data_IF_704648662999
#
_entry.id   IF_704648662999
#
_cell.length_a   1.000
_cell.length_b   1.000
_cell.length_c   1.000
_cell.angle_alpha   90.00
_cell.angle_beta   90.00
_cell.angle_gamma   90.00
#
_symmetry.space_group_name_H-M   'P 1'
#
loop_
_entity.id
_entity.type
_entity.pdbx_description
1 polymer ?
#
# COMPACT_ATOMS: atom_id res chain seq x y z
N UNK A 1 -5.23 -11.75 13.03
CA UNK A 1 -3.63 -11.23 12.98
C UNK A 1 -3.18 -10.47 13.46
N UNK A 2 -1.96 -10.38 14.49
CA UNK A 2 -1.59 -10.07 15.14
C UNK A 2 -0.37 -8.74 14.58
N UNK A 3 -0.35 -9.08 13.38
CA UNK A 3 0.14 -7.53 12.52
C UNK A 3 -0.10 -7.38 11.17
N UNK A 4 -0.55 -6.39 11.15
CA UNK A 4 -1.18 -5.83 9.53
C UNK A 4 0.25 -4.81 8.80
N UNK A 5 0.79 -5.03 7.91
CA UNK A 5 1.43 -4.27 7.26
C UNK A 5 0.71 -3.46 6.11
N UNK A 6 0.77 -1.92 5.92
CA UNK A 6 0.54 -1.60 5.41
C UNK A 6 1.32 -0.91 4.19
N UNK A 7 0.87 -0.96 2.52
CA UNK A 7 1.80 -0.18 1.87
C UNK A 7 0.85 0.44 0.90
N UNK A 8 0.75 1.67 0.35
CA UNK A 8 -0.07 2.31 -0.31
C UNK A 8 -1.72 2.35 0.33
N UNK A 9 -2.34 2.05 -1.22
CA UNK A 9 -3.73 1.06 -0.37
C UNK A 9 -3.99 0.57 0.60
N UNK A 10 -2.63 -0.30 0.29
CA UNK A 10 -3.08 -1.37 1.83
C UNK A 10 -2.65 -0.77 3.44
N UNK A 11 -2.38 0.66 3.54
CA UNK A 11 -2.34 1.26 4.36
C UNK A 11 -3.73 2.28 4.70
N UNK A 12 -4.37 2.28 3.94
CA UNK A 12 -5.81 2.77 4.34
C UNK A 12 -6.71 1.37 4.82
N UNK A 13 -6.91 0.36 3.63
CA UNK A 13 -7.15 -0.48 4.08
C UNK A 13 -6.65 -1.52 5.44
N UNK A 14 -5.34 -1.54 5.97
CA UNK A 14 -5.35 -1.42 6.92
C UNK A 14 -5.30 -1.28 8.07
N UNK A 15 -5.28 0.07 8.30
CA UNK A 15 -6.02 0.81 8.99
C UNK A 15 -7.40 0.78 9.80
N UNK A 16 -8.36 0.31 8.47
CA UNK A 16 -9.90 0.43 8.05
C UNK A 16 -10.15 -1.16 8.81
N UNK A 17 -9.31 -2.14 9.22
CA UNK A 17 -9.50 -3.53 9.56
C UNK A 17 -9.34 -4.03 10.35
N UNK A 18 -8.14 -2.99 10.62
CA UNK A 18 -7.50 -2.75 12.36
C UNK A 18 -8.30 -1.66 13.31
N UNK A 19 -9.45 -0.83 12.73
CA UNK A 19 -9.89 -0.01 13.29
C UNK A 19 -11.12 -0.47 14.61
N UNK A 20 -11.20 -2.01 14.16
CA UNK A 20 -12.65 -2.72 15.03
C UNK A 20 -13.77 -2.13 14.52
N UNK A 21 -14.00 -1.23 12.78
CA UNK A 21 -15.22 -1.22 12.26
C UNK A 21 -15.12 -2.42 11.80
N UNK A 22 -16.65 -2.97 11.18
CA UNK A 22 -16.97 -4.90 10.70
C UNK A 22 -16.44 -4.18 9.52
N UNK A 23 -16.62 -5.34 8.74
CA UNK A 23 -15.14 -5.37 7.36
C UNK A 23 -16.47 -5.17 6.20
N UNK A 24 -17.99 -5.87 6.88
CA UNK A 24 -19.16 -5.69 6.13
C UNK A 24 -19.35 -4.00 5.75
N UNK A 25 -19.06 -3.34 7.11
CA UNK A 25 -19.49 -1.78 6.58
C UNK A 25 -18.67 -1.40 5.78
N UNK A 26 -16.99 -1.75 5.87
CA UNK A 26 -16.12 -1.10 4.93
C UNK A 26 -16.53 -1.44 3.78
N UNK A 27 -16.78 -2.64 3.46
CA UNK A 27 -17.16 -3.16 1.84
C UNK A 27 -18.59 -2.13 1.71
N UNK A 28 -19.49 -1.84 2.54
CA UNK A 28 -20.40 -0.99 1.65
C UNK A 28 -19.86 0.76 1.56
N UNK A 29 -19.50 0.70 2.43
CA UNK A 29 -18.88 2.34 1.74
C UNK A 29 -17.84 1.80 0.78
N UNK A 30 -17.29 0.92 0.32
CA UNK A 30 -16.71 1.01 -0.79
C UNK A 30 -17.78 0.99 -2.22
N UNK A 31 -18.76 0.57 -2.13
CA UNK A 31 -19.91 0.62 -2.98
C UNK A 31 -20.41 2.48 -3.23
N UNK A 32 -20.23 3.21 -2.18
CA UNK A 32 -20.91 4.51 -2.00
C UNK A 32 -20.15 5.00 -3.21
N UNK A 33 -21.02 5.86 -3.82
CA UNK A 33 -20.18 6.94 -4.95
C UNK A 33 -18.92 7.37 -4.10
N UNK A 34 -17.79 7.39 -4.71
CA UNK A 34 -16.37 8.70 -4.66
C UNK A 34 -16.94 10.02 -4.61
N UNK A 35 -17.43 11.16 -3.30
CA UNK A 35 -17.27 12.11 -3.34
C UNK A 35 -15.70 13.17 -2.88
N UNK A 36 -15.38 13.71 -3.63
CA UNK A 36 -14.38 14.85 -4.11
C UNK A 36 -12.94 14.37 -4.10
N UNK A 37 -13.33 13.04 -4.48
CA UNK A 37 -11.75 12.41 -5.10
C UNK A 37 -11.40 12.63 -6.13
N UNK A 38 -10.14 13.44 -6.69
CA UNK A 38 -10.19 13.51 -7.69
C UNK A 38 -9.39 12.47 -8.50
N UNK A 39 -9.79 12.47 -9.80
CA UNK A 39 -9.15 11.19 -10.30
C UNK A 39 -7.60 11.90 -10.75
N UNK A 40 -7.20 10.20 -10.43
CA UNK A 40 -5.75 10.30 -10.88
C UNK A 40 -5.64 9.53 -11.74
N UNK A 41 -4.01 9.30 -12.43
CA UNK A 41 -3.66 8.75 -13.55
C UNK A 41 -2.32 8.56 -12.97
N UNK A 42 -1.56 6.77 -12.98
CA UNK A 42 -0.66 6.40 -13.16
C UNK A 42 -0.08 6.78 -14.07
N UNK A 43 0.57 7.67 -14.93
CA UNK A 43 0.70 7.83 -16.05
C UNK A 43 1.78 7.09 -16.71
N UNK A 44 2.38 6.09 -17.86
CA UNK A 44 3.03 5.59 -18.72
C UNK A 44 4.61 6.02 -18.24
N UNK A 45 4.27 7.61 -18.20
CA UNK A 45 5.51 8.39 -18.51
C UNK A 45 5.87 8.64 -16.90
N UNK A 46 4.72 8.45 -16.04
CA UNK A 46 5.44 8.36 -14.11
C UNK A 46 5.87 7.39 -14.35
N UNK A 47 5.68 5.85 -14.73
CA UNK A 47 6.44 5.16 -14.02
C UNK A 47 7.70 4.79 -15.32
N UNK A 48 7.55 5.32 -16.29
CA UNK A 48 8.54 5.72 -16.90
C UNK A 48 10.05 5.99 -16.44
N UNK A 49 9.41 7.34 -15.99
CA UNK A 49 10.57 8.08 -15.04
C UNK A 49 11.20 7.35 -13.97
N UNK A 50 10.41 6.72 -13.11
CA UNK A 50 10.43 5.71 -11.68
C UNK A 50 11.79 4.64 -12.50
N UNK A 51 11.10 3.89 -13.35
CA UNK A 51 11.86 2.54 -13.65
C UNK A 51 13.14 3.63 -14.33
N UNK A 52 13.54 4.80 -15.24
CA UNK A 52 14.79 5.54 -15.58
C UNK A 52 15.47 5.88 -14.42
N UNK A 53 14.92 6.62 -13.09
CA UNK A 53 15.44 6.74 -11.91
C UNK A 53 15.80 5.35 -10.89
N UNK A 54 15.52 4.57 -11.17
CA UNK A 54 15.79 3.47 -10.43
C UNK A 54 16.48 2.75 -11.27
N UNK A 55 16.95 2.49 -12.39
CA UNK A 55 17.88 2.22 -13.06
C UNK A 55 19.24 2.45 -13.35
N UNK A 56 19.47 3.67 -12.40
CA UNK A 56 20.72 4.52 -12.59
C UNK A 56 21.56 3.33 -11.33
N UNK A 57 22.38 2.64 -11.66
CA UNK A 57 23.14 1.73 -10.28
C UNK A 57 22.38 0.88 -9.70
N UNK A 58 23.32 0.07 -8.99
CA UNK A 58 22.98 -0.72 -8.28
C UNK A 58 22.44 -0.41 -6.42
N UNK A 59 22.71 0.61 -6.17
CA UNK A 59 22.29 1.23 -5.11
C UNK A 59 20.39 1.25 -4.51
N UNK A 60 19.69 0.49 -4.26
CA UNK A 60 18.83 1.13 -4.50
C UNK A 60 18.29 1.72 -3.31
N UNK A 61 19.15 1.86 -1.94
CA UNK A 61 18.40 3.60 -1.16
C UNK A 61 18.67 4.93 -2.48
N UNK A 62 20.06 4.79 -3.46
CA UNK A 62 20.10 6.01 -3.87
C UNK A 62 18.82 6.07 -5.13
N UNK A 63 18.66 4.84 -5.60
CA UNK A 63 17.28 4.74 -7.21
C UNK A 63 16.21 5.61 -6.00
N UNK A 64 15.50 4.77 -4.93
CA UNK A 64 14.65 5.39 -4.06
C UNK A 64 14.91 6.70 -4.16
N UNK A 65 16.19 7.45 -3.69
CA UNK A 65 15.90 8.85 -3.00
C UNK A 65 16.28 9.59 -4.94
N UNK A 66 16.47 9.38 -5.80
CA UNK A 66 15.75 10.00 -7.15
C UNK A 66 14.67 10.20 -7.36
N UNK A 67 13.95 8.13 -7.27
CA UNK A 67 12.43 9.10 -7.03
C UNK A 67 11.49 9.93 -6.42
N UNK A 68 12.41 10.36 -5.24
CA UNK A 68 11.99 10.71 -4.09
C UNK A 68 12.07 12.30 -4.68
N UNK A 69 13.64 12.73 -5.35
CA UNK A 69 13.85 14.20 -5.94
C UNK A 69 12.85 14.59 -6.86
N UNK A 70 12.43 13.34 -8.00
CA UNK A 70 11.35 13.50 -9.05
C UNK A 70 10.37 13.86 -7.95
N UNK A 71 9.63 13.55 -7.08
CA UNK A 71 8.20 13.51 -5.98
C UNK A 71 8.43 15.14 -5.90
N UNK A 72 9.40 15.41 -5.12
CA UNK A 72 9.64 16.78 -4.67
C UNK A 72 9.14 17.70 -5.66
N UNK A 73 9.89 17.76 -6.92
CA UNK A 73 9.90 18.63 -8.17
C UNK A 73 8.31 18.93 -8.90
N UNK A 74 7.53 17.39 -8.52
CA UNK A 74 6.42 17.16 -9.54
C UNK A 74 5.38 18.44 -8.84
N UNK A 75 4.70 18.78 -9.92
CA UNK A 75 3.30 19.85 -9.75
C UNK A 75 2.09 19.13 -9.27
N UNK A 76 1.50 18.75 -8.15
CA UNK A 76 0.73 17.92 -7.33
C UNK A 76 0.02 18.78 -6.92
N UNK A 77 -1.36 18.21 -6.45
CA UNK A 77 -1.93 19.21 -5.75
C UNK A 77 -1.80 19.43 -4.25
N UNK A 78 -2.43 20.43 -3.66
CA UNK A 78 -1.99 20.43 -2.10
C UNK A 78 -1.77 19.46 -1.01
N UNK A 79 -0.90 19.48 0.14
CA UNK A 79 -0.67 18.74 1.12
C UNK A 79 -2.20 18.19 1.81
N UNK A 80 -2.90 19.64 2.26
CA UNK A 80 -3.90 19.68 2.96
C UNK A 80 -4.75 19.04 2.20
N UNK A 81 -4.97 19.79 0.42
CA UNK A 81 -6.31 18.67 -0.20
C UNK A 81 -6.20 17.13 0.27
N UNK A 82 -4.87 16.72 -0.06
CA UNK A 82 -4.75 14.81 -0.20
C UNK A 82 -4.84 14.67 1.50
N UNK A 83 -4.57 15.48 2.58
CA UNK A 83 -4.50 14.74 3.87
C UNK A 83 -5.87 14.71 4.59
N UNK A 84 -7.16 15.53 3.38
CA UNK A 84 -8.42 15.60 3.54
C UNK A 84 -9.18 14.29 3.37
N UNK A 85 -8.87 14.52 1.83
CA UNK A 85 -9.49 12.62 1.28
C UNK A 85 -8.69 11.84 2.06
N UNK A 86 -7.37 11.71 2.66
CA UNK A 86 -7.07 10.72 3.16
C UNK A 86 -7.70 10.42 4.56
N UNK A 87 -7.83 11.23 5.48
CA UNK A 87 -9.23 11.28 6.61
C UNK A 87 -10.07 10.90 6.39
N UNK A 88 -11.16 11.48 5.08
CA UNK A 88 -12.38 10.62 4.52
C UNK A 88 -12.37 9.78 4.63
N UNK A 89 -11.23 8.21 4.05
CA UNK A 89 -11.18 7.11 3.98
C UNK A 89 -10.94 6.27 5.61
N UNK A 90 -10.25 7.04 6.71
CA UNK A 90 -10.11 6.61 7.71
C UNK A 90 -11.53 6.61 8.66
N UNK A 91 -12.12 5.30 9.27
CA UNK A 91 -12.85 5.41 10.27
C UNK A 91 -12.59 5.86 11.68
N UNK A 92 -11.23 5.69 11.64
CA UNK A 92 -10.48 6.31 13.21
C UNK A 92 -9.41 7.14 12.65
N UNK A 93 -8.95 7.98 13.40
CA UNK A 93 -8.19 9.14 14.00
C UNK A 93 -6.58 8.49 14.45
N UNK A 94 -6.69 7.75 15.55
CA UNK A 94 -5.84 6.95 16.03
C UNK A 94 -5.55 6.08 15.76
N UNK A 95 -4.32 5.50 16.04
CA UNK A 95 -3.41 4.25 16.06
C UNK A 95 -4.38 3.16 16.64
N UNK A 96 -4.69 1.86 15.76
CA UNK A 96 -5.44 0.85 16.16
C UNK A 96 -4.57 -0.06 17.18
N UNK A 97 -5.23 -0.16 18.53
CA UNK A 97 -4.65 -1.03 19.32
C UNK A 97 -3.83 -2.15 18.75
N UNK A 98 -4.66 -3.08 17.42
CA UNK A 98 -3.93 -3.93 16.70
C UNK A 98 -2.74 -3.31 16.18
N UNK A 99 -1.73 -4.25 15.87
CA UNK A 99 -0.28 -3.67 15.96
C UNK A 99 -0.07 -3.33 14.21
N UNK A 100 -0.29 -1.86 13.36
CA UNK A 100 -0.25 -1.99 12.24
C UNK A 100 1.11 -1.21 11.81
N UNK A 101 1.31 -1.58 11.21
CA UNK A 101 3.07 -0.98 9.93
C UNK A 101 2.75 -0.52 9.09
N UNK A 102 2.72 1.01 8.61
CA UNK A 102 2.83 1.42 7.31
C UNK A 102 3.96 2.49 6.91
N UNK A 103 4.12 1.74 5.44
CA UNK A 103 5.99 2.11 5.05
C UNK A 103 5.31 3.48 4.32
N UNK A 104 6.70 4.06 4.14
CA UNK A 104 7.31 5.49 3.63
C UNK A 104 8.56 4.92 2.94
N UNK A 105 8.86 5.86 2.36
CA UNK A 105 10.44 6.48 1.79
C UNK A 105 10.38 7.77 2.04
N UNK A 106 11.80 7.73 2.89
CA UNK A 106 12.01 9.39 2.86
C UNK A 106 12.37 10.03 1.27
N UNK A 107 11.94 11.01 0.65
CA UNK A 107 12.27 11.54 -0.56
C UNK A 107 13.67 11.72 -0.63
N UNK A 108 13.99 12.58 0.26
CA UNK A 108 15.39 13.32 0.21
C UNK A 108 16.62 12.02 0.23
N UNK A 109 16.52 11.33 1.22
CA UNK A 109 17.12 9.90 1.62
C UNK A 109 17.32 9.10 1.10
N UNK A 110 15.94 8.69 0.34
CA UNK A 110 15.81 7.48 -0.19
C UNK A 110 15.42 6.10 1.08
N UNK A 111 16.25 6.37 2.48
CA UNK A 111 15.70 5.61 3.73
C UNK A 111 14.60 5.09 3.29
N UNK A 112 14.06 3.91 3.85
CA UNK A 112 12.92 3.13 4.16
C UNK A 112 12.46 3.58 5.32
N UNK A 113 11.35 4.03 5.86
CA UNK A 113 10.58 4.61 7.07
C UNK A 113 9.11 3.49 7.34
N UNK A 114 9.35 2.97 8.33
CA UNK A 114 8.15 2.61 8.91
C UNK A 114 7.15 3.15 9.96
N UNK A 115 6.09 3.59 10.08
CA UNK A 115 5.15 4.15 11.20
C UNK A 115 4.63 2.89 11.68
N UNK A 116 4.53 3.33 13.02
CA UNK A 116 3.65 2.59 14.28
C UNK A 116 3.35 3.32 15.20
N UNK A 117 2.12 3.02 15.85
CA UNK A 117 1.90 3.40 17.10
C UNK A 117 3.05 4.51 18.26
N UNK A 118 3.65 3.94 17.64
CA UNK A 118 4.79 4.53 18.90
C UNK A 118 5.87 5.55 17.98
N UNK A 119 5.62 5.68 16.94
CA UNK A 119 6.27 6.79 15.89
C UNK A 119 5.91 8.04 16.35
N UNK A 120 4.89 8.36 17.11
CA UNK A 120 4.67 10.49 17.58
C UNK A 120 4.16 10.78 16.11
N UNK A 121 4.15 10.09 15.19
CA UNK A 121 2.70 10.05 13.82
C UNK A 121 1.40 10.21 14.18
N UNK A 122 0.60 11.46 13.48
CA UNK A 122 -0.77 11.25 13.63
C UNK A 122 -0.93 9.64 12.58
N UNK A 123 -2.12 9.09 12.74
CA UNK A 123 -1.92 8.31 11.48
C UNK A 123 -2.69 8.45 10.17
N UNK A 124 -3.00 9.56 10.22
CA UNK A 124 -3.55 9.95 9.29
C UNK A 124 -2.68 10.44 8.13
N UNK A 125 -1.23 11.38 8.39
CA UNK A 125 -0.44 11.48 8.12
C UNK A 125 0.71 10.43 7.65
N UNK A 126 0.97 9.49 8.51
CA UNK A 126 1.67 7.68 8.37
C UNK A 126 0.73 7.17 6.59
N UNK A 127 -0.47 7.08 6.67
CA UNK A 127 -1.38 7.01 5.67
C UNK A 127 -1.54 7.58 4.69
N UNK A 128 -1.00 8.86 4.97
CA UNK A 128 -1.03 9.89 3.61
C UNK A 128 0.19 9.75 3.08
N UNK A 129 1.24 9.76 3.80
CA UNK A 129 2.70 9.70 3.43
C UNK A 129 2.87 7.87 2.64
N UNK A 130 2.26 7.08 3.08
CA UNK A 130 2.70 6.16 2.57
C UNK A 130 1.95 5.96 1.30
N UNK A 131 0.34 6.75 1.31
CA UNK A 131 -0.26 6.62 -0.28
C UNK A 131 0.06 7.79 -1.33
N UNK A 132 1.40 9.01 -0.94
CA UNK A 132 2.04 9.94 -1.34
C UNK A 132 2.91 8.97 -2.59
N UNK A 133 2.41 8.39 -3.72
CA UNK A 133 2.42 8.71 -5.26
C UNK A 133 3.09 9.17 -5.77
N UNK A 134 4.37 8.82 -6.26
CA UNK A 134 5.39 9.96 -6.80
C UNK A 134 5.32 10.34 -8.31
N UNK A 135 4.96 11.76 -7.95
CA UNK A 135 4.48 12.83 -8.91
C UNK A 135 2.91 12.33 -9.86
N UNK A 136 2.50 11.93 -8.80
CA UNK A 136 0.76 11.81 -8.59
C UNK A 136 0.11 12.30 -7.32
N UNK A 137 0.95 12.38 -6.16
CA UNK A 137 0.02 13.01 -4.67
C UNK A 137 1.35 13.70 -4.50
N UNK A 138 1.16 14.74 -3.59
CA UNK A 138 2.55 15.66 -3.03
C UNK A 138 3.24 14.91 -2.06
N UNK A 139 4.29 14.88 -1.86
CA UNK A 139 4.85 13.76 -0.39
C UNK A 139 4.79 14.61 0.49
N UNK A 140 4.52 14.05 1.88
CA UNK A 140 4.00 14.42 2.72
C UNK A 140 4.87 14.54 3.97
N UNK A 141 4.76 15.89 4.57
CA UNK A 141 5.60 16.45 5.95
C UNK A 141 5.78 15.89 7.02
N UNK A 142 6.27 15.33 7.58
CA UNK A 142 6.27 15.08 9.02
C UNK A 142 7.25 15.19 9.49
N UNK A 143 7.89 15.91 10.97
CA UNK A 143 9.11 16.33 11.22
C UNK A 143 9.88 16.57 10.67
N UNK A 144 9.46 17.72 9.80
CA UNK A 144 10.26 18.53 9.01
C UNK A 144 11.26 17.53 7.85
N UNK A 145 10.32 16.32 7.57
CA UNK A 145 10.99 15.76 6.48
C UNK A 145 9.88 15.20 5.69
N UNK A 146 10.14 15.03 4.31
CA UNK A 146 9.02 15.06 2.88
C UNK A 146 8.90 13.31 2.46
N UNK A 147 8.12 12.81 2.63
CA UNK A 147 8.04 11.60 2.97
C UNK A 147 7.30 10.82 1.38
N UNK A 148 7.33 9.89 0.63
CA UNK A 148 6.43 9.20 -0.45
C UNK A 148 5.94 7.61 -0.29
N UNK A 149 5.56 6.88 -1.08
CA UNK A 149 5.25 5.84 -1.15
C UNK A 149 5.38 4.77 -0.56
N UNK A 150 5.56 4.17 -0.04
CA UNK A 150 6.66 2.74 0.69
C UNK A 150 6.16 1.57 -0.41
N UNK A 151 5.67 2.07 -1.48
CA UNK A 151 5.80 1.20 -2.40
C UNK A 151 6.67 1.24 -3.65
N UNK A 152 7.79 2.62 -3.40
CA UNK A 152 8.68 2.46 -4.07
C UNK A 152 9.61 1.58 -3.72
N UNK A 153 9.78 1.49 -2.25
CA UNK A 153 10.35 -0.07 -2.17
C UNK A 153 10.20 -0.90 -2.60
N UNK A 154 9.03 -1.24 -2.32
CA UNK A 154 8.47 -2.55 -2.34
C UNK A 154 6.76 -2.08 -2.65
N UNK A 155 5.73 -3.09 -3.81
CA UNK A 155 4.35 -3.10 -3.59
C UNK A 155 3.67 -3.47 -2.51
N UNK A 156 4.27 -4.54 -2.13
CA UNK A 156 3.93 -5.27 -0.70
C UNK A 156 4.52 -5.11 0.77
N UNK A 157 5.65 -5.12 0.40
CA UNK A 157 6.93 -4.67 1.57
C UNK A 157 6.65 -6.22 2.35
N UNK A 158 6.39 -7.64 2.15
CA UNK A 158 5.97 -8.60 2.92
C UNK A 158 6.75 -9.19 3.76
N UNK A 159 8.62 -9.04 3.80
CA UNK A 159 9.46 -8.65 4.76
C UNK A 159 9.15 -8.58 5.86
N UNK A 160 8.57 -7.34 5.96
CA UNK A 160 7.90 -6.98 7.19
C UNK A 160 7.70 -7.64 8.46
N UNK A 161 6.64 -9.32 7.71
CA UNK A 161 6.04 -10.31 8.34
C UNK A 161 6.73 -11.24 8.52
N UNK A 162 8.31 -11.09 8.56
CA UNK A 162 9.32 -11.91 8.93
C UNK A 162 9.10 -12.27 10.33
N UNK A 163 9.56 -13.38 10.70
CA UNK A 163 9.31 -14.38 12.35
C UNK A 163 7.42 -14.38 12.60
N UNK A 164 7.14 -14.15 11.41
CA UNK A 164 5.27 -14.83 11.68
C UNK A 164 5.33 -16.36 11.14
N UNK A 165 4.65 -17.18 11.83
CA UNK A 165 4.46 -18.40 11.24
C UNK A 165 3.40 -18.24 10.53
N UNK A 166 2.30 -17.61 10.25
CA UNK A 166 1.45 -17.73 9.46
C UNK A 166 1.31 -16.15 8.51
N UNK A 167 1.70 -16.20 7.34
CA UNK A 167 1.61 -14.61 6.80
C UNK A 167 0.33 -14.90 5.31
N UNK A 168 -0.52 -13.87 4.99
CA UNK A 168 -1.69 -13.30 3.92
C UNK A 168 -1.31 -12.17 3.43
N UNK A 169 -0.98 -12.76 2.00
CA UNK A 169 0.19 -11.44 1.37
C UNK A 169 -1.51 -11.04 0.57
N UNK A 170 -1.59 -9.95 0.60
CA UNK A 170 -2.94 -9.20 -0.63
C UNK A 170 -1.82 -8.38 -1.62
N UNK A 171 -1.67 -9.01 -2.73
CA UNK A 171 -1.11 -8.53 -3.64
C UNK A 171 -1.36 -7.75 -4.84
N UNK A 172 -2.12 -6.69 -4.81
CA UNK A 172 -2.90 -6.09 -5.85
C UNK A 172 -1.60 -6.13 -7.41
N UNK A 173 -0.58 -6.18 -7.56
CA UNK A 173 0.27 -6.53 -8.30
C UNK A 173 1.13 -7.84 -8.09
N UNK A 174 1.41 -8.49 -8.86
CA UNK A 174 2.73 -8.84 -8.77
C UNK A 174 4.15 -9.02 -9.09
N UNK A 175 3.44 -7.57 -10.19
CA UNK A 175 5.21 -6.85 -11.12
C UNK A 175 5.66 -5.98 -10.12
N UNK A 176 7.09 -6.52 -10.06
CA UNK A 176 8.02 -5.04 -9.81
C UNK A 176 8.51 -4.66 -11.10
N UNK A 177 8.54 -3.71 -10.66
CA UNK A 177 9.40 -2.51 -11.63
C UNK A 177 11.05 -2.09 -11.25
N UNK A 178 12.30 -2.00 -11.92
CA UNK A 178 13.09 -1.62 -12.01
C UNK A 178 13.95 -2.49 -10.86
N UNK A 179 14.49 -1.56 -9.48
CA UNK A 179 15.19 -2.30 -8.61
C UNK A 179 14.17 -2.75 -7.74
N UNK A 180 12.70 -2.84 -8.01
CA UNK A 180 11.93 -3.38 -6.82
C UNK A 180 12.15 -4.69 -6.66
N UNK A 181 12.21 -5.41 -5.39
CA UNK A 181 12.22 -7.23 -5.38
C UNK A 181 10.97 -7.43 -5.69
N UNK A 182 10.73 -8.87 -6.40
CA UNK A 182 9.61 -9.70 -6.95
C UNK A 182 9.45 -9.86 -5.82
N UNK A 183 7.55 -10.18 -5.86
CA UNK A 183 6.64 -10.23 -4.95
C UNK A 183 7.63 -12.00 -4.83
N UNK A 184 7.64 -13.00 -5.86
CA UNK A 184 8.19 -14.15 -5.42
C UNK A 184 9.67 -14.76 -4.77
N UNK A 185 10.18 -13.48 -4.29
CA UNK A 185 11.44 -13.36 -3.86
C UNK A 185 11.58 -13.30 -2.58
N UNK A 186 10.44 -12.18 -2.13
CA UNK A 186 9.96 -12.23 -0.62
C UNK A 186 9.79 -13.47 -0.09
N UNK A 187 8.17 -14.23 -0.89
CA UNK A 187 7.49 -15.08 -0.45
C UNK A 187 8.74 -15.71 -0.22
N UNK A 188 9.61 -16.66 -0.83
CA UNK A 188 10.95 -17.64 -0.81
C UNK A 188 11.35 -17.29 0.67
N UNK A 189 12.08 -15.79 0.53
CA UNK A 189 12.35 -14.97 2.09
C UNK A 189 11.38 -15.76 3.36
N UNK A 190 10.33 -15.32 3.36
CA UNK A 190 9.57 -15.95 4.09
C UNK A 190 9.52 -17.26 4.75
N UNK A 191 8.99 -17.94 3.52
CA UNK A 191 9.06 -19.68 3.65
C UNK A 191 9.93 -20.37 4.34
N UNK A 192 11.37 -19.90 3.61
CA UNK A 192 12.68 -20.00 3.58
C UNK A 192 12.89 -20.29 5.72
N UNK A 193 12.07 -18.81 5.90
CA UNK A 193 12.63 -18.73 7.45
C UNK A 193 10.89 -19.15 8.16
N UNK A 194 10.52 -20.44 7.56
CA UNK A 194 9.69 -21.44 8.44
C UNK A 194 8.06 -20.85 8.35
N UNK A 195 7.47 -19.63 7.27
CA UNK A 195 6.72 -19.36 7.49
C UNK A 195 5.67 -20.03 6.18
N UNK A 196 4.44 -20.52 6.56
CA UNK A 196 3.61 -20.76 5.52
C UNK A 196 2.62 -19.27 5.21
N UNK A 197 2.62 -19.49 3.65
CA UNK A 197 2.42 -18.16 2.87
C UNK A 197 1.15 -18.41 1.90
N UNK A 198 0.15 -17.62 2.41
CA UNK A 198 -1.04 -17.36 1.13
C UNK A 198 -0.95 -16.06 0.73
N UNK A 199 -1.07 -16.20 -0.54
CA UNK A 199 -0.86 -15.08 -1.52
C UNK A 199 -2.73 -15.07 -2.37
N UNK A 200 -3.20 -13.80 -2.13
CA UNK A 200 -4.37 -13.49 -2.80
C UNK A 200 -4.15 -12.55 -3.56
N UNK A 201 -4.47 -12.46 -4.92
CA UNK A 201 -4.00 -11.46 -6.01
C UNK A 201 -5.30 -11.18 -7.10
N UNK A 202 -5.62 -10.54 -7.91
CA UNK A 202 -6.83 -10.43 -8.16
C UNK A 202 -7.04 -11.56 -9.23
N UNK A 203 -7.90 -11.95 -9.28
CA UNK A 203 -8.07 -12.95 -10.86
C UNK A 203 -8.76 -11.72 -12.06
N UNK A 204 -9.47 -13.29 -13.40
CA UNK A 204 -9.54 -11.96 -14.01
C UNK A 204 -10.81 -10.99 -14.41
N UNK A 205 -11.41 -11.50 -13.40
CA UNK A 205 -12.49 -10.89 -13.08
C UNK A 205 -12.23 -9.34 -12.78
N UNK A 206 -11.88 -9.58 -11.76
CA UNK A 206 -11.20 -8.37 -10.44
C UNK A 206 -10.23 -7.50 -11.02
N UNK A 207 -9.33 -8.18 -12.41
CA UNK A 207 -8.20 -6.94 -12.65
C UNK A 207 -9.27 -6.30 -14.12
N UNK A 208 -10.24 -7.22 -14.29
CA UNK A 208 -10.82 -6.24 -15.75
C UNK A 208 -12.27 -5.09 -14.65
N UNK A 209 -12.20 -5.27 -13.68
CA UNK A 209 -13.04 -4.37 -12.54
C UNK A 209 -12.27 -2.99 -12.15
N UNK A 210 -10.99 -3.89 -12.24
CA UNK A 210 -9.81 -2.82 -11.55
C UNK A 210 -9.46 -1.82 -12.69
N UNK A 211 -9.52 -2.75 -13.96
CA UNK A 211 -9.13 -1.43 -15.02
C UNK A 211 -7.65 -1.21 -15.04
N UNK A 212 -7.23 -0.51 -16.39
CA UNK A 212 -6.36 0.05 -16.53
C UNK A 212 -5.48 0.90 -15.47
N UNK A 213 -6.27 1.70 -15.02
CA UNK A 213 -6.07 3.03 -14.19
C UNK A 213 -6.21 2.47 -12.28
N UNK A 214 -6.04 2.10 -12.13
CA UNK A 214 -5.86 1.87 -10.58
C UNK A 214 -6.40 3.28 -9.74
N UNK A 215 -5.83 4.37 -10.40
CA UNK A 215 -6.24 5.49 -9.46
C UNK A 215 -7.62 6.09 -9.51
N UNK A 216 -8.42 5.55 -10.59
CA UNK A 216 -9.74 6.00 -10.69
C UNK A 216 -10.87 5.38 -10.15
N UNK A 217 -11.05 6.61 -9.21
CA UNK A 217 -12.64 6.54 -8.20
C UNK A 217 -13.68 5.45 -8.97
N UNK A 218 -14.03 5.85 -9.97
CA UNK A 218 -14.98 5.50 -10.54
C UNK A 218 -15.18 3.81 -10.56
N UNK A 219 -13.96 3.47 -10.18
CA UNK A 219 -13.39 1.74 -10.59
C UNK A 219 -13.58 1.07 -9.20
N UNK A 220 -13.65 1.89 -8.01
CA UNK A 220 -14.38 1.29 -6.67
C UNK A 220 -14.77 0.73 -6.51
N UNK A 221 -16.19 0.94 -6.97
CA UNK A 221 -17.60 -0.39 -6.37
C UNK A 221 -17.37 -1.30 -7.56
N UNK A 222 -17.15 -1.12 -8.43
CA UNK A 222 -16.82 -2.67 -9.44
C UNK A 222 -15.77 -3.48 -9.11
N UNK A 223 -14.52 -2.98 -8.38
CA UNK A 223 -13.18 -3.67 -7.60
C UNK A 223 -14.23 -4.33 -6.54
N UNK A 224 -14.65 -3.53 -5.63
CA UNK A 224 -15.17 -3.94 -3.98
C UNK A 224 -16.05 -5.58 -4.72
N UNK A 225 -17.16 -5.25 -5.61
CA UNK A 225 -17.67 -5.91 -5.86
C UNK A 225 -17.01 -7.74 -6.08
N UNK A 226 -16.24 -7.14 -7.50
CA UNK A 226 -15.26 -8.56 -8.28
C UNK A 226 -14.27 -9.19 -6.86
N UNK A 227 -13.69 -8.34 -5.73
CA UNK A 227 -13.19 -9.15 -4.51
C UNK A 227 -13.41 -9.73 -3.34
N UNK A 228 -15.07 -9.20 -3.37
CA UNK A 228 -15.82 -9.69 -2.62
C UNK A 228 -16.57 -11.13 -2.85
N UNK A 229 -16.33 -11.03 -4.50
CA UNK A 229 -17.28 -12.32 -5.56
C UNK A 229 -16.06 -13.46 -5.36
N UNK A 230 -14.44 -13.03 -5.82
CA UNK A 230 -13.72 -13.43 -5.67
C UNK A 230 -12.65 -14.50 -4.31
N UNK A 231 -13.56 -13.43 -3.07
CA UNK A 231 -12.91 -14.45 -2.03
C UNK A 231 -13.43 -16.06 -1.61
N UNK A 232 -14.83 -16.19 -2.06
CA UNK A 232 -14.68 -17.64 -2.19
C UNK A 232 -13.92 -18.57 -2.43
N UNK A 233 -13.28 -18.35 -3.97
CA UNK A 233 -12.90 -19.01 -3.90
C UNK A 233 -11.27 -19.17 -3.89
N UNK A 234 -10.67 -18.35 -2.15
CA UNK A 234 -9.63 -17.73 -2.17
C UNK A 234 -9.99 -18.16 -0.59
N UNK A 235 -10.92 -18.59 0.27
CA UNK A 235 -11.35 -18.79 1.57
C UNK A 235 -10.37 -20.17 2.47
N UNK A 236 -11.10 -21.12 1.14
CA UNK A 236 -10.17 -22.37 2.13
C UNK A 236 -8.65 -22.20 1.78
N UNK A 237 -7.51 -21.82 0.99
CA UNK A 237 -6.38 -21.37 0.68
C UNK A 237 -5.74 -20.73 2.04
N UNK A 238 -6.58 -19.36 2.14
CA UNK A 238 -6.49 -18.80 3.23
C UNK A 238 -6.31 -19.10 4.34
N UNK A 239 -7.95 -19.74 4.63
CA UNK A 239 -7.97 -20.39 5.77
C UNK A 239 -7.04 -21.46 6.26
N UNK A 240 -6.31 -22.58 5.42
CA UNK A 240 -5.25 -23.64 5.67
C UNK A 240 -4.02 -22.85 6.42
N UNK A 241 -3.56 -21.88 5.68
CA UNK A 241 -2.81 -20.96 6.21
C UNK A 241 -2.90 -20.28 7.48
N UNK A 242 -3.86 -19.83 7.53
CA UNK A 242 -4.79 -18.98 8.68
C UNK A 242 -4.72 -19.83 10.60
N UNK A 243 -4.87 -20.86 10.14
CA UNK A 243 -5.11 -21.98 11.03
C UNK A 243 -4.43 -22.70 11.48
N UNK A 244 -3.59 -22.95 10.84
CA UNK A 244 -2.17 -23.80 10.50
C UNK A 244 -1.00 -22.91 11.69
N UNK A 245 -1.17 -21.44 11.75
CA UNK A 245 -0.64 -20.55 12.58
C UNK A 245 -1.05 -20.51 13.88
N UNK A 246 -2.14 -20.75 13.96
CA UNK A 246 -3.05 -20.52 15.73
C UNK A 246 -2.36 -21.64 16.83
#
# INVERSE_FOLDING_TARGET
AELVVGTSAGSVVGAQVCSGTPVEELYAGQLRPARGELPARLGVAVLARWAWAGARGRDEVRARARVGAMALAARTPSEESRRAVIAARLPVREWPARRLLVTAVDAASGEFVVFDATSQVPLVDAVGASCAVPGVWPPVSIGGRRYVDGGVRSAVNADLAAGARAVVVLAPTRAGFGPMPRLSAQLAQLRSAGAEVAVVSPDRAARAAIGRNVLDPARRAASARAGFAQAAAVAEDVAAVWTAGG
#
